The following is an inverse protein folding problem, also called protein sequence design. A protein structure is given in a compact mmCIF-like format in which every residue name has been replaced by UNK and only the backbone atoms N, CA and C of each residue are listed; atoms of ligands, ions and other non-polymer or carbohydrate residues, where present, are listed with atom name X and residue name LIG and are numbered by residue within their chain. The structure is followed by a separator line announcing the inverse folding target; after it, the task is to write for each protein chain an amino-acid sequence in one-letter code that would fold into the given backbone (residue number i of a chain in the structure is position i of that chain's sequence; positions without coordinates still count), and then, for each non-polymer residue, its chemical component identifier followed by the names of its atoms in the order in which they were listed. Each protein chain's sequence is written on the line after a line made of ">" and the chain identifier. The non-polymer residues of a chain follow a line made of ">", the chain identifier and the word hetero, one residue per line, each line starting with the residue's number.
data_IF_818137131354
#
_entry.id   IF_818137131354
#
_cell.length_a   1.000
_cell.length_b   1.000
_cell.length_c   1.000
_cell.angle_alpha   90.00
_cell.angle_beta   90.00
_cell.angle_gamma   90.00
#
_symmetry.space_group_name_H-M   'P 1'
#
loop_
_entity.id
_entity.type
_entity.pdbx_description
1 polymer ?
#
# COMPACT_ATOMS: atom_id res chain seq x y z
N UNK A 1 -16.97 -9.87 6.73
CA UNK A 1 -16.79 -10.27 5.20
C UNK A 1 -16.21 -9.57 4.35
N UNK A 2 -16.02 -8.27 4.40
CA UNK A 2 -15.28 -6.99 3.78
C UNK A 2 -13.74 -7.46 3.59
N UNK A 3 -13.42 -7.13 4.95
CA UNK A 3 -12.09 -7.64 5.79
C UNK A 3 -10.89 -8.53 4.48
N UNK A 4 -12.67 -9.95 4.66
CA UNK A 4 -12.08 -11.24 3.85
C UNK A 4 -11.06 -11.14 2.29
N UNK A 5 -12.29 -10.29 2.08
CA UNK A 5 -12.25 -9.83 0.43
C UNK A 5 -11.00 -8.79 0.19
N UNK A 6 -10.91 -8.23 1.07
CA UNK A 6 -9.68 -7.10 1.09
C UNK A 6 -8.33 -7.77 1.41
N UNK A 7 -8.11 -9.12 1.85
CA UNK A 7 -7.52 -9.89 1.57
C UNK A 7 -6.97 -10.95 0.57
N UNK A 8 -8.42 -10.88 -0.37
CA UNK A 8 -8.05 -11.48 -2.01
C UNK A 8 -7.20 -10.61 -2.73
N UNK A 9 -8.06 -8.99 -2.42
CA UNK A 9 -7.60 -8.13 -3.15
C UNK A 9 -6.82 -6.81 -3.06
N UNK A 10 -5.75 -6.52 -2.10
CA UNK A 10 -4.76 -6.10 -1.36
C UNK A 10 -3.41 -6.04 -2.92
N UNK A 11 -3.01 -7.51 -3.63
CA UNK A 11 -2.42 -7.38 -4.16
C UNK A 11 -2.58 -7.18 -5.66
N UNK A 12 -4.16 -7.17 -6.04
CA UNK A 12 -4.05 -7.33 -7.33
C UNK A 12 -3.15 -6.37 -8.10
N UNK A 13 -3.18 -5.22 -8.01
CA UNK A 13 -2.07 -3.97 -8.18
C UNK A 13 -0.96 -4.31 -9.06
N UNK A 14 -0.26 -5.72 -8.88
CA UNK A 14 0.87 -6.21 -9.11
C UNK A 14 0.23 -7.05 -10.57
N UNK A 15 -0.49 -6.91 -11.02
CA UNK A 15 -0.90 -7.08 -12.41
C UNK A 15 -0.20 -5.96 -13.37
N UNK A 16 0.34 -5.23 -13.09
CA UNK A 16 1.11 -3.80 -13.61
C UNK A 16 2.30 -4.52 -14.43
N UNK A 17 3.02 -5.73 -13.54
CA UNK A 17 4.14 -6.77 -14.26
C UNK A 17 3.75 -7.06 -15.10
N UNK A 18 2.70 -7.29 -15.37
CA UNK A 18 2.08 -8.28 -16.60
C UNK A 18 1.73 -7.14 -18.03
N UNK A 19 1.73 -5.97 -17.49
CA UNK A 19 1.30 -5.28 -18.48
C UNK A 19 2.82 -4.45 -18.97
N UNK A 20 4.38 -5.02 -18.32
CA UNK A 20 5.38 -4.66 -19.13
C UNK A 20 6.21 -3.45 -17.81
N UNK A 21 5.77 -3.36 -17.17
CA UNK A 21 6.36 -2.32 -15.91
C UNK A 21 7.17 -3.22 -15.29
N UNK A 22 8.47 -2.22 -14.69
CA UNK A 22 9.52 -3.43 -14.00
C UNK A 22 9.15 -3.48 -12.59
N UNK A 23 9.41 -4.51 -12.09
CA UNK A 23 8.92 -5.00 -10.81
C UNK A 23 9.21 -3.64 -9.92
N UNK A 24 10.77 -3.07 -9.81
CA UNK A 24 10.49 -2.06 -8.79
C UNK A 24 9.67 -1.08 -8.91
N UNK A 25 9.17 -0.56 -9.93
CA UNK A 25 7.86 -0.35 -9.92
C UNK A 25 6.20 -0.70 -9.50
N UNK A 26 6.06 -1.84 -9.17
CA UNK A 26 5.09 -2.72 -8.79
C UNK A 26 5.42 -3.11 -7.45
N UNK A 27 5.97 -3.67 -6.76
CA UNK A 27 6.19 -4.42 -5.74
C UNK A 27 6.96 -4.07 -4.65
N UNK A 28 7.16 -4.04 -3.18
CA UNK A 28 7.88 -3.85 -2.48
C UNK A 28 7.50 -2.87 -1.59
N UNK A 29 8.46 -2.56 -0.45
CA UNK A 29 7.99 -1.85 0.78
C UNK A 29 8.51 -0.09 0.42
N UNK A 30 7.00 0.64 0.35
CA UNK A 30 6.80 1.66 -0.55
C UNK A 30 7.82 2.64 0.81
N UNK A 31 7.81 3.86 0.29
CA UNK A 31 8.13 5.12 1.04
C UNK A 31 7.74 6.23 0.24
N UNK A 32 7.55 7.63 0.98
CA UNK A 32 7.26 8.85 0.97
C UNK A 32 8.58 9.40 -0.28
N UNK A 33 7.87 9.62 -1.84
CA UNK A 33 9.10 10.50 -2.02
C UNK A 33 9.08 11.95 -2.15
N UNK A 34 9.92 12.72 -2.53
CA UNK A 34 10.09 14.06 -1.80
C UNK A 34 10.10 14.78 -0.74
N UNK A 35 10.37 13.28 0.02
CA UNK A 35 11.41 14.14 1.50
C UNK A 35 12.51 13.07 1.67
N UNK A 36 13.00 13.34 2.72
CA UNK A 36 14.17 12.36 3.21
C UNK A 36 13.75 11.23 3.56
N UNK A 37 14.41 10.13 2.89
CA UNK A 37 14.23 9.12 3.18
C UNK A 37 15.11 8.55 4.55
N UNK A 38 14.23 8.14 5.04
CA UNK A 38 13.95 7.77 7.01
C UNK A 38 14.39 6.38 7.43
N UNK A 39 15.15 6.28 8.25
CA UNK A 39 16.47 5.10 8.60
C UNK A 39 15.57 3.70 8.65
N UNK A 40 14.05 3.47 8.60
CA UNK A 40 13.34 2.00 8.67
C UNK A 40 13.76 1.74 7.35
N UNK A 41 13.27 2.60 6.45
CA UNK A 41 13.75 1.94 5.03
C UNK A 41 14.51 0.90 4.70
N UNK A 42 14.35 -0.35 4.03
CA UNK A 42 14.94 -1.48 3.80
C UNK A 42 16.49 -0.89 2.50
N UNK A 43 17.22 -1.39 3.44
CA UNK A 43 18.55 -0.98 2.25
C UNK A 43 18.81 0.60 2.19
N UNK A 44 18.20 1.55 3.32
CA UNK A 44 18.18 3.00 3.16
C UNK A 44 19.95 3.16 2.95
N UNK A 45 20.69 2.81 3.62
CA UNK A 45 22.21 3.43 3.82
C UNK A 45 23.04 2.58 2.64
N UNK A 46 22.53 1.78 1.79
CA UNK A 46 23.57 1.51 0.66
C UNK A 46 22.40 1.47 -1.06
N UNK A 47 21.28 1.65 -1.01
CA UNK A 47 20.75 2.44 -2.12
C UNK A 47 19.94 3.27 -2.99
N UNK A 48 20.30 4.24 -1.91
CA UNK A 48 20.16 5.50 -2.27
C UNK A 48 21.02 6.58 -2.54
N UNK A 49 22.06 6.05 -2.88
CA UNK A 49 23.16 7.18 -3.16
C UNK A 49 23.20 7.71 -4.41
N UNK A 50 22.71 7.55 -5.33
CA UNK A 50 22.47 7.65 -7.22
C UNK A 50 20.90 8.13 -7.30
N UNK A 51 19.85 8.22 -6.34
CA UNK A 51 18.62 9.00 -6.65
C UNK A 51 18.75 10.37 -6.46
N UNK A 52 18.52 10.85 -7.54
CA UNK A 52 18.87 12.23 -7.95
C UNK A 52 18.47 13.50 -6.95
N UNK A 53 16.95 12.85 -6.08
CA UNK A 53 16.42 13.44 -5.20
C UNK A 53 16.87 13.77 -3.79
N UNK A 54 18.03 12.62 -3.57
CA UNK A 54 18.60 12.86 -2.37
C UNK A 54 19.42 14.28 -1.93
N UNK A 55 20.03 14.56 -3.47
CA UNK A 55 20.71 16.42 -3.76
C UNK A 55 20.26 17.43 -4.35
N UNK A 56 18.82 16.92 -4.44
CA UNK A 56 17.93 18.52 -4.21
C UNK A 56 17.06 19.00 -3.00
N UNK A 57 17.60 20.24 -3.00
CA UNK A 57 17.04 21.00 -1.80
C UNK A 57 15.82 20.38 -1.57
N UNK A 58 14.72 20.55 -2.58
CA UNK A 58 14.01 20.60 -2.49
C UNK A 58 13.30 19.11 -1.80
N UNK A 59 13.62 18.26 -1.65
CA UNK A 59 13.73 17.06 -1.31
C UNK A 59 14.48 16.41 -0.46
N UNK A 60 15.78 16.75 0.00
CA UNK A 60 16.70 16.52 0.83
C UNK A 60 16.06 16.91 2.44
N UNK A 61 15.71 17.32 2.66
CA UNK A 61 15.27 17.48 3.63
C UNK A 61 14.33 16.52 4.74
N UNK A 62 13.82 16.69 5.70
CA UNK A 62 12.97 15.86 6.56
C UNK A 62 11.98 15.93 6.21
N UNK A 63 11.19 17.20 5.98
CA UNK A 63 9.96 17.23 5.11
C UNK A 63 9.59 17.25 4.04
N UNK A 64 10.75 17.90 3.38
CA UNK A 64 10.87 17.77 1.59
C UNK A 64 10.06 19.19 1.13
N UNK A 65 9.23 18.51 0.54
CA UNK A 65 7.85 19.16 -0.11
C UNK A 65 6.73 18.98 0.42
N UNK A 66 6.76 18.99 1.35
CA UNK A 66 5.41 18.25 2.68
C UNK A 66 5.02 19.28 3.58
N UNK A 67 4.30 19.73 3.93
CA UNK A 67 4.02 20.41 5.49
C UNK A 67 3.73 19.36 6.40
N UNK A 68 3.94 20.23 7.72
CA UNK A 68 3.92 19.21 8.96
C UNK A 68 2.77 18.66 8.86
N UNK A 69 2.51 17.34 9.19
CA UNK A 69 1.20 16.55 9.50
C UNK A 69 0.00 16.59 8.00
N UNK A 70 0.59 16.86 7.30
CA UNK A 70 -0.34 16.82 6.18
C UNK A 70 -1.21 16.01 5.99
N UNK A 71 -1.05 14.94 6.21
CA UNK A 71 -1.85 13.51 6.40
C UNK A 71 -1.08 12.15 5.41
N UNK A 72 -1.18 11.68 5.47
CA UNK A 72 -0.41 10.32 4.60
C UNK A 72 -1.55 10.47 3.12
N UNK A 73 -2.48 11.07 2.98
CA UNK A 73 -3.54 11.14 1.91
C UNK A 73 -2.95 11.77 1.06
N UNK A 74 -1.71 13.44 1.34
CA UNK A 74 -1.64 14.32 1.18
C UNK A 74 -0.01 14.00 0.14
N UNK A 75 0.29 12.64 0.61
CA UNK A 75 1.93 12.54 0.42
C UNK A 75 2.01 11.48 -0.91
N UNK A 76 3.08 11.59 -1.34
CA UNK A 76 2.89 10.84 -2.73
C UNK A 76 3.98 10.09 -2.19
N UNK A 77 3.37 8.65 -2.35
CA UNK A 77 4.47 7.46 -2.43
C UNK A 77 4.97 6.99 -2.92
N UNK A 78 6.44 6.27 -2.91
CA UNK A 78 7.05 5.81 -4.27
C UNK A 78 5.42 4.48 -5.02
N UNK A 79 6.03 4.39 -6.47
CA UNK A 79 4.78 3.94 -7.49
C UNK A 79 4.68 2.75 -7.13
N UNK A 80 3.42 1.63 -7.08
CA UNK A 80 3.28 0.61 -6.68
C UNK A 80 1.88 -0.16 -6.37
N UNK A 81 1.64 -1.26 -6.38
CA UNK A 81 0.55 -1.97 -6.80
C UNK A 81 -0.71 -0.89 -5.58
N UNK A 82 -0.04 -0.69 -4.35
CA UNK A 82 -0.71 -0.02 -3.31
C UNK A 82 -1.35 1.08 -4.06
N UNK A 83 -1.01 2.05 -4.62
CA UNK A 83 -1.70 3.28 -4.67
C UNK A 83 -2.27 2.88 -6.15
N UNK A 84 -1.72 2.47 -6.84
CA UNK A 84 -2.86 1.56 -8.30
C UNK A 84 -3.67 1.03 -7.79
N UNK A 85 -4.16 0.05 -6.95
CA UNK A 85 -5.31 -0.86 -6.55
C UNK A 85 -6.08 0.19 -5.64
N UNK A 86 -5.25 1.00 -5.11
CA UNK A 86 -6.58 1.97 -3.87
C UNK A 86 -7.41 2.73 -5.28
N UNK A 87 -6.38 3.01 -6.19
CA UNK A 87 -7.13 4.30 -7.25
C UNK A 87 -8.09 3.30 -8.36
N UNK A 88 -7.64 2.11 -8.40
CA UNK A 88 -8.66 0.99 -9.15
C UNK A 88 -10.05 0.93 -8.21
N UNK A 89 -9.83 0.74 -7.61
CA UNK A 89 -11.35 0.29 -6.37
C UNK A 89 -12.09 1.80 -6.34
N UNK A 90 -11.27 3.15 -6.37
CA UNK A 90 -12.33 4.48 -6.06
C UNK A 90 -12.63 4.68 -7.41
N UNK A 91 -12.37 4.68 -8.51
CA UNK A 91 -12.65 4.57 -9.79
C UNK A 91 -13.93 3.81 -10.23
N UNK A 92 -13.36 2.24 -9.65
CA UNK A 92 -14.86 1.35 -9.61
C UNK A 92 -15.64 1.50 -9.01
N UNK A 93 -15.65 2.76 -7.76
CA UNK A 93 -16.73 2.77 -6.59
C UNK A 93 -17.31 1.46 -5.97
N UNK A 94 -15.85 0.47 -5.82
CA UNK A 94 -15.97 -0.74 -4.72
C UNK A 94 -16.83 -0.14 -3.83
N UNK A 95 -18.19 -0.63 -2.79
CA UNK A 95 -19.08 -0.99 -1.87
C UNK A 95 -18.21 -1.37 -0.61
N UNK A 96 -16.76 -0.87 -0.62
CA UNK A 96 -16.40 -1.29 0.89
C UNK A 96 -16.07 0.01 1.61
N UNK A 97 -15.55 -0.47 3.09
CA UNK A 97 -15.38 0.72 4.26
C UNK A 97 -14.33 1.29 3.74
N UNK A 98 -14.53 2.90 4.57
CA UNK A 98 -12.99 3.41 4.52
C UNK A 98 -11.59 2.77 4.90
N UNK A 99 -11.67 1.47 5.63
CA UNK A 99 -10.74 1.23 6.38
C UNK A 99 -10.40 0.25 5.56
N UNK A 100 -10.63 -0.46 4.56
CA UNK A 100 -10.80 -1.37 3.62
C UNK A 100 -9.40 -0.26 2.48
N UNK A 101 -9.79 0.64 1.99
CA UNK A 101 -9.21 1.55 0.96
C UNK A 101 -7.89 2.03 1.98
N UNK A 102 -8.20 1.93 2.87
CA UNK A 102 -6.69 2.83 3.58
C UNK A 102 -5.81 1.39 3.93
N UNK A 103 -5.99 0.29 3.98
CA UNK A 103 -5.34 -1.02 4.11
C UNK A 103 -4.77 -1.31 2.68
N UNK A 104 -5.60 -1.20 1.87
CA UNK A 104 -4.52 -1.04 0.27
C UNK A 104 -3.30 -0.50 0.42
N UNK A 105 -3.91 0.96 0.48
CA UNK A 105 -3.09 1.96 0.03
C UNK A 105 -2.03 1.90 0.91
N UNK A 106 -1.89 1.59 2.02
CA UNK A 106 -0.63 1.47 2.83
C UNK A 106 -0.17 0.25 3.34
N UNK A 107 -0.52 -0.95 3.05
CA UNK A 107 -0.16 -2.24 3.47
C UNK A 107 1.58 -2.36 3.03
N UNK A 108 2.35 -1.75 2.33
CA UNK A 108 3.08 -1.85 2.03
C UNK A 108 4.06 -0.78 2.24
N UNK A 109 3.76 -0.05 3.14
CA UNK A 109 4.41 0.99 3.92
C UNK A 109 4.78 0.79 5.70
N UNK A 110 6.16 -0.28 5.23
CA UNK A 110 6.63 -0.97 6.39
C UNK A 110 7.18 -0.22 7.07
N UNK A 111 8.07 1.26 7.16
CA UNK A 111 8.55 2.50 7.62
C UNK A 111 7.70 2.90 8.67
N UNK A 112 6.28 3.08 8.46
CA UNK A 112 5.40 4.11 9.20
C UNK A 112 4.55 2.41 10.18
N UNK A 113 3.82 1.75 9.41
CA UNK A 113 3.13 0.46 9.95
C UNK A 113 3.61 -0.38 11.25
N UNK A 114 5.17 -0.66 10.54
CA UNK A 114 6.26 -1.46 11.67
C UNK A 114 6.65 -1.14 12.34
N UNK A 115 7.80 -0.46 11.93
CA UNK A 115 9.02 0.29 12.58
C UNK A 115 8.63 1.79 13.21
N UNK A 116 7.56 2.78 12.52
CA UNK A 116 7.31 4.13 13.35
C UNK A 116 7.96 5.38 12.72
N UNK A 117 8.50 4.85 11.77
CA UNK A 117 8.88 6.51 10.89
C UNK A 117 7.80 6.99 10.36
N UNK A 118 8.04 8.32 9.72
CA UNK A 118 7.04 9.31 9.11
C UNK A 118 5.87 9.82 10.01
N UNK A 119 6.13 9.74 11.51
CA UNK A 119 4.76 10.00 12.11
C UNK A 119 4.74 11.66 12.08
N UNK A 120 5.97 12.63 11.36
CA UNK A 120 5.99 13.72 11.03
C UNK A 120 5.17 14.38 9.85
N UNK A 121 4.50 13.64 9.47
CA UNK A 121 4.17 13.31 7.61
C UNK A 121 2.08 13.47 8.48
N UNK A 122 2.09 12.13 9.56
CA UNK A 122 0.92 11.63 10.02
C UNK A 122 -0.33 12.68 10.47
N UNK A 123 -1.59 12.36 10.37
CA UNK A 123 -2.75 12.99 11.16
C UNK A 123 -3.05 12.08 12.22
N UNK A 124 -4.04 12.89 12.84
CA UNK A 124 -4.46 11.87 13.95
C UNK A 124 -5.45 10.64 13.36
N UNK A 125 -6.09 10.86 12.28
CA UNK A 125 -6.78 9.57 11.19
C UNK A 125 -5.89 9.09 11.05
N UNK A 126 -4.70 8.93 10.32
CA UNK A 126 -3.72 7.74 10.06
C UNK A 126 -3.21 7.02 11.29
N UNK A 127 -3.47 7.87 12.52
CA UNK A 127 -2.58 7.34 13.55
C UNK A 127 -4.30 6.35 13.91
N UNK A 128 -5.49 6.67 14.00
CA UNK A 128 -6.68 5.78 13.87
C UNK A 128 -6.74 5.20 13.66
N UNK A 129 -5.95 4.51 11.70
CA UNK A 129 -6.46 3.71 10.63
C UNK A 129 -4.96 2.96 11.20
N UNK A 130 -3.97 2.98 11.71
CA UNK A 130 -2.69 2.33 12.11
C UNK A 130 -2.82 0.92 12.98
N UNK A 131 -3.92 0.51 13.39
CA UNK A 131 -4.35 -0.67 14.05
C UNK A 131 -4.84 -1.55 12.82
N UNK A 132 -5.84 -0.77 11.97
CA UNK A 132 -6.49 -1.41 10.90
C UNK A 132 -5.27 -2.16 9.51
N UNK A 133 -4.68 -1.24 9.45
CA UNK A 133 -3.42 -1.34 8.49
C UNK A 133 -2.44 -2.70 9.57
N UNK A 134 -1.93 -2.77 10.58
CA UNK A 134 -1.18 -3.70 11.40
C UNK A 134 -2.01 -5.04 11.50
N UNK A 135 -3.49 -5.31 11.50
CA UNK A 135 -4.32 -6.57 11.63
C UNK A 135 -4.19 -6.96 9.87
N UNK A 136 -4.34 -6.21 8.87
CA UNK A 136 -4.40 -6.99 7.91
C UNK A 136 -2.81 -7.33 7.72
N UNK A 137 -1.52 -6.43 7.94
CA UNK A 137 -0.32 -6.61 7.49
C UNK A 137 0.32 -8.30 8.32
N UNK A 138 -0.61 -9.04 9.30
CA UNK A 138 -0.23 -10.29 10.62
C UNK A 138 -0.68 -11.02 9.85
N UNK A 139 -1.82 -11.05 8.48
CA UNK A 139 -2.58 -12.16 7.92
C UNK A 139 -1.75 -12.08 6.48
N UNK A 140 -1.46 -10.80 5.85
CA UNK A 140 -0.37 -10.67 4.32
C UNK A 140 1.14 -11.29 5.06
N UNK A 141 1.71 -11.18 6.00
CA UNK A 141 2.92 -11.62 6.19
C UNK A 141 3.17 -12.95 6.70
N UNK A 142 2.12 -13.54 7.66
CA UNK A 142 2.10 -14.69 8.17
C UNK A 142 1.01 -15.93 7.59
N UNK A 143 0.53 -15.40 6.52
CA UNK A 143 -0.44 -16.43 6.02
C UNK A 143 0.64 -16.80 4.52
N UNK A 144 1.61 -16.41 4.36
CA UNK A 144 2.83 -16.85 3.14
C UNK A 144 3.37 -18.43 3.97
N UNK A 145 3.42 -18.98 3.13
CA UNK A 145 3.31 -20.93 2.82
C UNK A 145 3.22 -21.38 2.01
N UNK A 146 4.11 -22.62 1.95
CA UNK A 146 4.34 -23.96 0.93
C UNK A 146 3.46 -24.40 0.79
N UNK A 147 2.32 -24.46 1.53
CA UNK A 147 1.58 -25.39 1.24
C UNK A 147 -0.17 -24.72 0.37
N UNK A 148 -0.33 -24.56 -0.96
CA UNK A 148 -1.28 -23.94 -1.45
C UNK A 148 -2.77 -24.23 -0.86
N UNK A 149 -3.61 -23.37 -0.59
CA UNK A 149 -5.18 -23.62 -0.58
C UNK A 149 -5.63 -24.15 -1.89
N UNK A 150 -6.87 -25.00 -1.76
CA UNK A 150 -7.74 -25.49 -2.37
C UNK A 150 -8.26 -23.75 -3.14
N UNK A 151 -8.32 -23.61 -4.17
CA UNK A 151 -8.90 -22.43 -5.15
C UNK A 151 -10.13 -22.59 -5.52
N UNK A 152 -10.35 -23.77 -5.68
CA UNK A 152 -11.63 -24.44 -6.68
C UNK A 152 -12.75 -24.44 -4.97
N UNK A 153 -12.20 -25.07 -4.70
CA UNK A 153 -13.18 -24.89 -3.05
C UNK A 153 -13.70 -24.09 -2.67
N UNK A 154 -12.62 -22.75 -2.66
CA UNK A 154 -12.66 -21.60 -2.11
C UNK A 154 -13.55 -20.23 -3.02
N UNK A 155 -13.76 -20.84 -4.68
CA UNK A 155 -13.90 -19.60 -5.40
C UNK A 155 -15.28 -19.16 -5.37
N UNK A 156 -16.19 -20.21 -4.88
CA UNK A 156 -17.92 -20.03 -4.74
C UNK A 156 -17.54 -18.92 -2.94
N UNK A 157 -16.95 -18.96 -2.46
CA UNK A 157 -17.31 -18.29 -1.21
C UNK A 157 -16.87 -16.77 -1.94
N UNK A 158 -15.37 -16.36 -2.32
CA UNK A 158 -14.90 -15.03 -2.68
C UNK A 158 -15.74 -14.33 -3.51
N UNK A 159 -16.13 -15.33 -4.83
CA UNK A 159 -16.89 -14.52 -5.82
C UNK A 159 -18.14 -14.11 -5.35
N UNK A 160 -18.75 -14.92 -4.21
CA UNK A 160 -20.43 -13.84 -3.47
C UNK A 160 -19.65 -12.64 -2.73
N UNK A 161 -18.74 -12.62 -2.60
CA UNK A 161 -17.98 -11.01 -1.66
C UNK A 161 -17.93 -10.25 -3.44
N UNK A 162 -16.90 -10.91 -4.21
CA UNK A 162 -17.03 -9.57 -5.48
C UNK A 162 -18.59 -9.47 -5.66
N UNK A 163 -19.36 -10.27 -5.88
CA UNK A 163 -20.75 -9.87 -6.38
C UNK A 163 -21.24 -9.00 -5.35
N UNK A 164 -21.11 -9.28 -4.34
CA UNK A 164 -21.17 -8.08 -3.16
C UNK A 164 -20.78 -6.42 -3.21
N UNK A 165 -19.31 -6.49 -3.50
CA UNK A 165 -18.79 -5.43 -2.85
C UNK A 165 -17.86 -4.59 -4.19
N UNK A 166 -17.99 -5.57 -5.14
CA UNK A 166 -17.15 -4.97 -6.79
C UNK A 166 -17.61 -5.94 -7.82
N UNK A 167 -19.06 -5.93 -8.20
CA UNK A 167 -19.34 -6.98 -9.27
C UNK A 167 -19.37 -6.82 -10.81
N UNK A 168 -19.44 -7.12 -11.53
CA UNK A 168 -19.14 -7.96 -12.70
C UNK A 168 -17.58 -6.83 -13.54
N UNK A 169 -17.57 -6.52 -14.48
CA UNK A 169 -16.36 -6.32 -15.00
C UNK A 169 -16.04 -5.02 -14.60
N UNK A 170 -14.52 -4.76 -14.07
CA UNK A 170 -14.19 -3.47 -13.80
C UNK A 170 -13.06 -2.84 -14.75
N UNK A 171 -12.55 -1.56 -14.42
CA UNK A 171 -11.27 -0.92 -14.89
C UNK A 171 -10.28 -1.13 -13.98
N UNK A 172 -9.02 -1.38 -15.23
CA UNK A 172 -8.02 -1.92 -14.50
C UNK A 172 -7.42 -0.41 -15.09
#
# INVERSE_FOLDING_TARGET
>A
DWFHLVGLLHDLGKVLALFGEPQWAVVGDTFPVGCKVQKSVVFRDSTFHDNPDIRDPRYSTEYGMYQPRCGLENVLMSWGHDEYMYRVMKFNNFALPKEAFYMVRFHSFYPWHTHGDYRHLCTEEDLRMLPWVRELNKFDLYTKQEELPDVQQLRGYYQSLIDKYCPGQLCW
#
